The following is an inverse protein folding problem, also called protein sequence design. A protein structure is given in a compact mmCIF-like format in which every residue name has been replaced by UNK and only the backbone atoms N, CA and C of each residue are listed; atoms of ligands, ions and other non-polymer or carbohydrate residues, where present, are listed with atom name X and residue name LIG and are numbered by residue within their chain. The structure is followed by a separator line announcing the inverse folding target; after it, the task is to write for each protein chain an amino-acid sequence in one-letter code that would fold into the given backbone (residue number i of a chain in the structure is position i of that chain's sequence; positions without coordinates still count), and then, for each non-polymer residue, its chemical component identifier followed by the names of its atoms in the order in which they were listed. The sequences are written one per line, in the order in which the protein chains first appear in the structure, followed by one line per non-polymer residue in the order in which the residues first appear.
data_IF_505878825494
#
_entry.id   IF_505878825494
#
_cell.length_a   1.000
_cell.length_b   1.000
_cell.length_c   1.000
_cell.angle_alpha   90.00
_cell.angle_beta   90.00
_cell.angle_gamma   90.00
#
_symmetry.space_group_name_H-M   'P 1'
#
loop_
_entity.id
_entity.type
_entity.pdbx_description
1 polymer ?
#
# COMPACT_ATOMS: atom_id res chain seq x y z
N UNK A 1 -23.28 -42.93 -21.59
CA UNK A 1 -23.03 -42.07 -21.92
C UNK A 1 -22.27 -40.80 -20.98
N UNK A 2 -20.84 -41.03 -21.38
CA UNK A 2 -19.91 -40.09 -20.53
C UNK A 2 -20.57 -38.63 -20.08
N UNK A 3 -20.76 -38.07 -18.88
CA UNK A 3 -20.19 -36.62 -18.79
C UNK A 3 -18.88 -37.03 -18.12
N UNK A 4 -18.00 -35.69 -18.99
CA UNK A 4 -16.67 -35.29 -18.85
C UNK A 4 -16.90 -34.22 -17.86
N UNK A 5 -16.47 -34.24 -16.86
CA UNK A 5 -16.43 -32.90 -15.90
C UNK A 5 -15.40 -32.00 -16.59
N UNK A 6 -15.08 -30.98 -17.12
CA UNK A 6 -13.97 -30.08 -17.26
C UNK A 6 -13.67 -29.87 -15.55
N UNK A 7 -12.67 -30.40 -15.27
CA UNK A 7 -11.80 -29.44 -14.21
C UNK A 7 -11.68 -28.41 -14.41
N UNK A 8 -12.10 -27.22 -14.88
CA UNK A 8 -11.51 -25.55 -14.68
C UNK A 8 -10.13 -25.66 -13.28
N UNK A 9 -9.47 -25.35 -13.88
CA UNK A 9 -8.34 -24.57 -13.24
C UNK A 9 -8.79 -23.45 -12.40
N UNK A 10 -9.50 -23.69 -10.91
CA UNK A 10 -8.92 -22.31 -10.33
C UNK A 10 -8.28 -21.84 -10.46
N UNK A 11 -7.52 -20.50 -11.20
CA UNK A 11 -6.76 -19.22 -11.14
C UNK A 11 -6.54 -18.90 -9.76
N UNK A 12 -6.28 -19.53 -8.49
CA UNK A 12 -6.17 -18.94 -7.17
C UNK A 12 -5.32 -17.44 -7.24
N UNK A 13 -5.97 -16.18 -7.56
CA UNK A 13 -5.48 -15.29 -7.05
C UNK A 13 -5.09 -14.93 -6.06
N UNK A 14 -3.89 -15.14 -5.41
CA UNK A 14 -3.26 -14.64 -4.52
C UNK A 14 -2.98 -13.25 -4.70
N UNK A 15 -4.14 -12.37 -3.58
CA UNK A 15 -4.31 -11.54 -3.72
C UNK A 15 -3.09 -11.79 -2.69
N UNK A 16 -2.00 -11.09 -3.02
CA UNK A 16 -0.90 -10.66 -1.91
C UNK A 16 -1.71 -9.47 -1.05
N UNK A 17 -2.46 -9.85 -0.02
CA UNK A 17 -2.55 -9.01 1.13
C UNK A 17 -1.72 -8.95 1.42
N UNK A 18 -0.47 -8.07 1.63
CA UNK A 18 0.34 -7.95 2.73
C UNK A 18 -0.46 -8.20 4.20
N UNK A 19 -0.73 -9.06 4.74
CA UNK A 19 -0.74 -9.40 6.41
C UNK A 19 0.37 -9.09 6.52
N UNK A 20 0.41 -8.02 7.40
CA UNK A 20 1.43 -7.83 8.48
C UNK A 20 0.89 -8.54 9.46
N UNK A 21 1.36 -10.03 9.14
CA UNK A 21 1.47 -11.03 10.46
C UNK A 21 2.23 -10.49 11.75
N UNK A 22 1.56 -9.51 12.57
CA UNK A 22 1.93 -9.18 13.40
C UNK A 22 1.91 -10.93 13.93
N UNK A 23 2.38 -11.51 14.51
CA UNK A 23 2.59 -12.93 15.15
C UNK A 23 1.51 -12.39 16.63
N UNK A 24 0.27 -12.88 16.33
CA UNK A 24 -0.19 -12.94 17.64
C UNK A 24 0.47 -14.12 18.64
N UNK A 25 1.75 -13.60 18.84
CA UNK A 25 2.31 -14.74 19.94
C UNK A 25 1.35 -13.86 21.14
N UNK A 26 0.56 -14.14 22.04
CA UNK A 26 0.20 -14.12 23.05
C UNK A 26 0.89 -13.43 24.33
N UNK A 27 1.81 -12.81 23.72
CA UNK A 27 2.85 -11.84 24.94
C UNK A 27 2.07 -10.99 25.59
N UNK A 28 2.34 -11.14 26.53
CA UNK A 28 1.66 -9.61 27.73
C UNK A 28 2.36 -8.68 26.62
N UNK A 29 1.25 -7.32 26.30
CA UNK A 29 1.61 -6.25 26.16
C UNK A 29 2.13 -5.92 27.51
N UNK A 30 3.47 -5.91 27.62
CA UNK A 30 3.97 -4.86 29.16
C UNK A 30 4.20 -3.76 28.50
N UNK A 31 3.14 -3.21 29.12
CA UNK A 31 3.15 -1.69 29.48
C UNK A 31 3.77 -1.36 30.72
N UNK A 32 5.28 -0.17 30.12
CA UNK A 32 6.11 -0.06 31.16
C UNK A 32 5.92 1.35 31.84
N UNK A 33 6.33 2.01 33.20
CA UNK A 33 6.49 2.76 33.36
C UNK A 33 7.75 3.25 33.06
N UNK A 34 7.86 4.21 31.82
CA UNK A 34 9.74 4.79 31.34
C UNK A 34 9.17 6.13 31.10
N UNK A 35 10.13 6.43 31.88
CA UNK A 35 10.53 8.19 31.45
C UNK A 35 11.52 8.14 30.12
N UNK A 36 10.75 8.94 29.18
CA UNK A 36 11.42 9.31 27.69
C UNK A 36 12.24 10.22 27.54
N UNK A 37 13.61 9.89 27.34
CA UNK A 37 14.66 10.59 27.44
C UNK A 37 15.04 11.74 26.21
N UNK A 38 13.84 12.79 25.98
CA UNK A 38 14.50 13.51 24.54
C UNK A 38 15.54 14.03 24.92
N UNK A 39 16.96 13.46 24.49
CA UNK A 39 17.69 14.30 24.44
C UNK A 39 17.95 15.17 23.12
N UNK A 40 18.60 16.15 22.80
CA UNK A 40 19.41 16.76 21.59
C UNK A 40 18.19 17.15 20.36
N UNK A 41 17.02 16.22 20.67
CA UNK A 41 15.99 16.95 19.10
C UNK A 41 14.48 16.90 19.44
N UNK A 42 13.92 17.99 19.00
CA UNK A 42 12.00 18.13 19.25
C UNK A 42 11.46 16.90 18.52
N UNK A 43 11.22 16.30 19.21
CA UNK A 43 9.77 15.59 18.77
C UNK A 43 8.71 15.50 19.32
N UNK A 44 7.64 14.55 18.70
CA UNK A 44 6.32 14.55 19.06
C UNK A 44 6.20 13.50 19.58
N UNK A 45 5.80 13.83 21.22
CA UNK A 45 5.58 12.26 22.01
C UNK A 45 4.09 12.23 22.08
N UNK A 46 3.49 11.68 21.86
CA UNK A 46 2.01 10.53 21.36
C UNK A 46 2.06 9.74 22.95
N UNK A 47 0.82 9.73 23.88
CA UNK A 47 0.64 9.10 24.86
C UNK A 47 -0.82 8.40 24.82
N UNK A 48 -0.68 7.36 24.55
CA UNK A 48 -2.31 6.47 24.29
C UNK A 48 -2.55 6.10 25.91
N UNK A 49 -3.57 6.60 26.85
CA UNK A 49 -3.52 5.93 27.92
C UNK A 49 -4.43 4.70 27.87
N UNK A 50 -4.08 3.18 28.10
CA UNK A 50 -4.60 2.07 27.98
C UNK A 50 -5.81 1.74 28.93
N UNK A 51 -6.02 2.15 30.06
CA UNK A 51 -6.91 2.35 31.06
C UNK A 51 -7.53 4.10 30.98
N UNK A 52 -9.43 3.78 31.39
CA UNK A 52 -9.96 4.77 31.91
C UNK A 52 -9.06 5.85 32.44
N UNK A 53 -9.36 7.54 32.08
CA UNK A 53 -8.08 8.29 32.72
C UNK A 53 -9.19 9.68 32.94
N UNK A 54 -9.45 10.19 33.71
CA UNK A 54 -10.06 11.25 34.52
C UNK A 54 -9.36 12.76 34.51
N UNK A 55 -7.75 12.67 34.65
CA UNK A 55 -6.79 13.53 35.26
C UNK A 55 -6.43 14.71 33.61
N UNK A 56 -5.70 15.78 34.67
CA UNK A 56 -4.72 16.61 33.63
C UNK A 56 -3.68 15.31 33.02
N UNK A 57 -3.74 16.18 31.44
CA UNK A 57 -2.81 16.01 31.24
C UNK A 57 -1.20 15.64 31.51
N UNK A 58 -1.00 16.29 32.06
CA UNK A 58 0.43 15.91 32.59
C UNK A 58 0.72 14.95 33.27
N UNK A 59 -0.40 14.09 33.67
CA UNK A 59 -0.23 12.88 34.46
C UNK A 59 0.28 11.83 33.50
N UNK A 60 -0.67 11.72 32.56
CA UNK A 60 -0.47 10.89 31.40
C UNK A 60 1.42 10.90 30.89
N UNK A 61 1.69 12.37 31.59
CA UNK A 61 3.43 12.58 31.51
C UNK A 61 4.34 11.56 32.23
N UNK A 62 3.76 11.77 33.61
CA UNK A 62 4.13 11.27 34.96
C UNK A 62 4.20 9.55 35.15
N UNK A 63 4.32 8.80 34.01
CA UNK A 63 4.05 7.36 34.33
C UNK A 63 2.39 6.46 35.60
N UNK A 64 1.56 8.05 35.71
CA UNK A 64 0.50 7.52 36.49
C UNK A 64 -0.35 6.38 36.42
N UNK A 65 -0.82 6.82 34.75
CA UNK A 65 -1.61 5.69 34.17
C UNK A 65 -1.08 4.62 32.92
N UNK A 66 -1.39 3.51 32.98
CA UNK A 66 -0.70 2.34 31.78
C UNK A 66 -1.07 3.03 31.23
N UNK A 67 0.00 3.19 29.81
CA UNK A 67 -0.32 4.15 28.62
C UNK A 67 1.04 3.20 27.67
N UNK A 68 0.24 3.28 26.14
CA UNK A 68 1.52 2.82 24.94
C UNK A 68 2.49 4.80 24.80
N UNK A 69 3.30 4.82 24.35
CA UNK A 69 4.64 5.90 24.34
C UNK A 69 5.08 5.73 23.47
N UNK A 70 4.60 6.45 22.36
CA UNK A 70 5.26 6.50 20.89
C UNK A 70 6.01 8.44 21.11
N UNK A 71 7.84 8.43 20.03
CA UNK A 71 8.28 8.96 19.91
C UNK A 71 8.17 9.11 18.46
N UNK A 72 7.94 10.48 17.82
CA UNK A 72 8.19 10.90 16.24
C UNK A 72 9.34 12.17 16.33
N UNK A 73 10.25 11.83 15.68
CA UNK A 73 11.30 12.68 15.40
C UNK A 73 11.15 13.18 13.94
N UNK A 74 11.48 14.87 13.60
CA UNK A 74 10.99 15.24 12.69
C UNK A 74 12.43 15.22 11.65
N UNK A 75 12.91 15.64 10.60
CA UNK A 75 13.87 15.85 9.58
C UNK A 75 13.93 16.91 9.62
N UNK A 76 13.00 17.99 10.18
CA UNK A 76 12.98 19.59 10.15
C UNK A 76 12.50 20.32 9.09
N UNK A 77 11.92 19.04 8.30
CA UNK A 77 11.09 20.41 7.15
C UNK A 77 9.76 19.35 6.75
N UNK A 78 9.42 18.73 7.82
CA UNK A 78 8.15 18.75 8.00
C UNK A 78 7.76 16.75 7.77
N UNK A 79 8.63 16.27 7.12
CA UNK A 79 8.78 14.61 7.54
C UNK A 79 9.67 13.88 8.77
N UNK A 80 8.85 12.49 8.71
CA UNK A 80 9.33 11.97 10.35
C UNK A 80 11.10 11.19 9.93
N UNK A 81 11.72 11.68 10.26
CA UNK A 81 12.97 10.55 10.33
C UNK A 81 13.20 9.51 11.22
N UNK A 82 11.79 9.74 12.47
CA UNK A 82 12.85 8.45 13.28
C UNK A 82 11.24 8.03 13.89
N UNK A 83 10.51 6.55 14.31
CA UNK A 83 9.59 6.93 15.02
C UNK A 83 9.61 5.42 15.95
N UNK A 84 9.61 5.63 17.17
CA UNK A 84 9.90 4.89 18.48
C UNK A 84 9.09 4.55 18.95
N UNK A 85 8.27 3.41 19.10
CA UNK A 85 7.57 2.88 20.93
C UNK A 85 8.14 2.12 21.63
N UNK A 86 8.19 3.12 22.26
CA UNK A 86 8.95 2.99 23.88
C UNK A 86 8.58 1.80 24.84
N UNK A 87 9.14 0.56 25.01
CA UNK A 87 8.66 -0.09 25.69
C UNK A 87 8.47 -1.29 25.13
N UNK A 88 7.72 -1.29 23.92
CA UNK A 88 6.13 -2.04 23.43
C UNK A 88 6.88 -3.43 23.62
N UNK A 89 8.39 -3.46 23.52
CA UNK A 89 8.50 -5.55 22.97
C UNK A 89 8.41 -5.91 24.56
N UNK A 90 8.46 -7.38 24.68
CA UNK A 90 8.34 -8.21 25.53
C UNK A 90 9.67 -8.54 26.57
N UNK A 91 10.57 -7.42 26.20
CA UNK A 91 11.92 -7.48 26.77
C UNK A 91 12.13 -5.68 27.25
N UNK A 92 10.95 -4.94 26.99
CA UNK A 92 10.77 -3.40 27.80
C UNK A 92 11.85 -2.42 26.30
N UNK A 93 12.52 -3.02 25.17
CA UNK A 93 12.88 -2.82 24.45
C UNK A 93 12.13 -1.64 23.54
N UNK A 94 12.76 -0.87 22.89
CA UNK A 94 12.12 0.26 22.18
C UNK A 94 11.69 -0.60 20.76
N UNK A 95 11.10 -0.28 19.87
CA UNK A 95 10.81 -0.56 18.62
C UNK A 95 10.70 0.90 17.59
N UNK A 96 12.17 0.54 16.95
CA UNK A 96 12.06 1.79 16.35
C UNK A 96 12.64 1.83 14.89
N UNK A 97 11.74 2.55 14.32
CA UNK A 97 11.69 2.52 12.39
C UNK A 97 12.60 4.18 12.77
N UNK A 98 13.11 3.99 11.12
CA UNK A 98 14.25 5.17 10.43
C UNK A 98 12.65 5.12 9.21
N UNK A 99 13.35 6.55 8.92
CA UNK A 99 12.73 7.18 7.26
C UNK A 99 13.78 8.38 7.06
N UNK A 100 14.13 7.66 5.53
CA UNK A 100 15.00 8.51 4.70
C UNK A 100 14.05 9.27 3.30
N UNK A 101 14.28 10.85 3.22
CA UNK A 101 13.76 11.57 2.26
C UNK A 101 14.85 11.92 1.37
N UNK A 102 14.47 12.30 -0.25
CA UNK A 102 15.07 12.17 -0.99
C UNK A 102 15.14 14.23 -0.63
N UNK A 103 15.65 14.97 -2.22
CA UNK A 103 15.62 15.94 -1.55
C UNK A 103 14.79 16.68 -2.40
N UNK A 104 13.64 16.44 -2.95
CA UNK A 104 12.23 16.78 -2.55
C UNK A 104 11.62 16.21 -1.83
N UNK A 105 12.01 15.83 -0.90
CA UNK A 105 10.92 15.63 0.42
C UNK A 105 9.78 13.96 -0.07
N UNK A 106 10.30 13.43 -0.93
CA UNK A 106 9.33 11.87 -1.00
C UNK A 106 10.29 11.07 -0.41
N UNK A 107 9.44 10.44 0.54
CA UNK A 107 10.40 8.88 1.30
C UNK A 107 10.42 8.06 0.41
N UNK A 108 11.96 7.99 0.15
CA UNK A 108 13.09 7.29 -0.24
C UNK A 108 13.74 5.71 0.33
N UNK A 109 13.78 5.82 1.64
CA UNK A 109 13.46 4.81 2.31
C UNK A 109 13.04 4.34 3.62
N UNK A 110 12.82 3.15 4.13
CA UNK A 110 12.01 2.86 5.10
C UNK A 110 12.64 1.61 6.00
N UNK A 111 13.35 1.33 7.12
CA UNK A 111 14.03 0.50 7.88
C UNK A 111 12.85 -0.17 8.59
N UNK A 112 12.94 -1.88 8.32
CA UNK A 112 12.02 -2.07 9.43
C UNK A 112 12.64 -2.12 10.89
N UNK A 113 11.33 -2.28 11.67
CA UNK A 113 10.89 -1.65 13.01
C UNK A 113 12.34 -2.77 13.59
N UNK A 114 12.77 -2.14 14.24
CA UNK A 114 13.97 -3.24 15.21
C UNK A 114 14.42 -2.79 16.78
N UNK A 115 14.05 -4.03 17.41
CA UNK A 115 14.28 -3.71 19.10
C UNK A 115 15.29 -3.21 19.23
N UNK A 116 15.62 -1.86 19.49
CA UNK A 116 16.87 -1.03 20.01
C UNK A 116 16.27 -0.47 22.02
N UNK A 117 17.62 -0.51 22.54
CA UNK A 117 17.50 -0.23 23.81
C UNK A 117 17.88 0.97 23.49
N UNK A 118 16.74 2.39 23.79
CA UNK A 118 16.79 3.75 23.45
C UNK A 118 16.53 4.35 24.48
N UNK A 119 15.57 4.20 25.32
CA UNK A 119 14.49 4.71 26.32
C UNK A 119 13.68 6.15 25.58
N UNK A 120 13.57 6.00 24.36
CA UNK A 120 12.82 6.47 23.31
C UNK A 120 14.24 8.10 22.94
N UNK A 121 14.70 7.59 23.27
CA UNK A 121 16.31 8.47 22.59
C UNK A 121 16.26 8.46 21.10
N UNK A 122 16.26 9.40 19.93
CA UNK A 122 16.95 9.06 19.03
C UNK A 122 17.94 8.71 18.79
N UNK A 123 18.20 7.70 17.73
CA UNK A 123 19.13 7.06 17.24
C UNK A 123 20.26 7.42 15.83
N UNK A 124 21.12 7.60 15.80
CA UNK A 124 21.48 7.20 14.75
C UNK A 124 21.38 6.70 13.44
N UNK A 125 21.05 6.75 12.66
CA UNK A 125 20.64 6.23 11.48
C UNK A 125 21.43 4.67 10.69
N UNK A 126 22.30 4.85 11.09
CA UNK A 126 23.56 4.00 10.84
C UNK A 126 23.99 2.69 11.41
N UNK A 127 23.71 3.16 12.62
CA UNK A 127 23.44 1.89 13.90
C UNK A 127 22.54 1.21 13.63
N UNK A 128 21.02 1.93 13.73
CA UNK A 128 19.86 1.57 13.78
C UNK A 128 19.95 0.35 12.53
N UNK A 129 20.06 1.21 11.15
CA UNK A 129 20.62 -0.26 10.17
C UNK A 129 21.22 -1.01 10.61
N UNK A 130 22.36 -1.40 10.94
CA UNK A 130 22.56 -1.92 11.79
C UNK A 130 22.76 -3.07 12.56
N UNK A 131 21.80 -2.55 13.37
CA UNK A 131 21.14 -3.14 14.31
C UNK A 131 20.18 -4.07 13.73
N UNK A 132 18.94 -3.55 13.08
CA UNK A 132 18.17 -4.13 11.92
C UNK A 132 18.39 -5.03 11.03
N UNK A 133 20.00 -5.10 10.65
CA UNK A 133 20.42 -6.33 9.98
C UNK A 133 20.81 -7.25 11.11
N UNK A 134 21.46 -7.16 11.75
CA UNK A 134 21.84 -8.15 12.98
C UNK A 134 20.59 -9.06 13.34
N UNK A 135 19.41 -8.37 13.93
CA UNK A 135 18.40 -8.50 14.07
C UNK A 135 17.51 -9.56 13.03
N UNK A 136 17.31 -9.25 12.23
CA UNK A 136 17.01 -9.65 10.82
C UNK A 136 17.27 -11.41 10.33
N UNK A 137 18.58 -10.85 10.13
CA UNK A 137 19.95 -11.76 9.61
C UNK A 137 19.84 -11.51 8.08
N UNK A 138 19.35 -10.43 7.50
CA UNK A 138 19.34 -9.78 6.21
C UNK A 138 20.23 -8.54 5.71
N UNK A 139 20.94 -8.38 5.03
CA UNK A 139 21.31 -7.24 4.60
C UNK A 139 20.38 -6.19 3.75
N UNK A 140 19.45 -6.69 3.22
CA UNK A 140 18.12 -5.72 3.05
C UNK A 140 16.94 -5.76 4.07
N UNK A 141 17.22 -4.40 4.90
CA UNK A 141 16.19 -3.93 6.22
C UNK A 141 15.33 -3.21 5.38
N UNK A 142 15.66 -2.72 4.75
CA UNK A 142 15.10 -1.16 4.09
C UNK A 142 13.69 -1.33 3.36
N UNK A 143 12.51 -0.77 2.76
CA UNK A 143 11.83 -0.26 1.82
C UNK A 143 12.46 0.44 1.18
N UNK A 144 12.62 0.31 -0.15
CA UNK A 144 13.14 1.44 -0.82
C UNK A 144 12.03 2.23 -1.84
N UNK A 145 11.76 3.57 -2.40
CA UNK A 145 11.17 4.14 -3.23
C UNK A 145 12.07 4.72 -3.71
N UNK A 146 11.20 4.61 -5.21
CA UNK A 146 12.01 5.68 -6.27
C UNK A 146 10.66 6.43 -6.74
N UNK A 147 10.77 7.55 -7.05
CA UNK A 147 9.58 8.45 -7.56
C UNK A 147 10.36 9.29 -9.06
N UNK A 148 8.93 9.51 -9.90
CA UNK A 148 9.53 10.69 -10.80
C UNK A 148 10.90 11.54 -10.46
N UNK A 149 11.42 12.25 -11.09
CA UNK A 149 12.18 13.99 -11.38
C UNK A 149 11.15 14.83 -11.07
N UNK A 150 10.10 15.03 -10.87
CA UNK A 150 8.61 15.53 -10.99
C UNK A 150 8.19 16.21 -9.62
N UNK A 151 7.89 17.26 -9.46
CA UNK A 151 6.91 18.36 -8.07
C UNK A 151 5.78 17.02 -8.04
N UNK A 152 5.28 15.93 -9.03
CA UNK A 152 4.47 15.51 -8.58
C UNK A 152 4.16 14.07 -7.67
N UNK A 153 5.44 13.65 -7.80
CA UNK A 153 5.94 12.94 -6.67
C UNK A 153 5.49 11.26 -6.80
N UNK A 154 5.02 11.44 -8.39
CA UNK A 154 4.66 10.38 -8.88
C UNK A 154 5.79 8.73 -8.84
N UNK A 155 5.16 7.79 -7.71
CA UNK A 155 5.75 6.50 -7.49
C UNK A 155 6.27 5.79 -8.58
N UNK A 156 7.28 5.23 -9.21
CA UNK A 156 8.13 5.01 -10.20
C UNK A 156 8.72 2.90 -9.68
N UNK A 157 9.08 3.42 -8.87
CA UNK A 157 9.53 1.88 -8.17
C UNK A 157 9.47 1.70 -6.49
N UNK A 158 8.81 0.32 -6.03
CA UNK A 158 9.17 0.30 -4.66
C UNK A 158 9.86 -1.61 -4.98
N UNK A 159 10.43 -1.34 -3.90
CA UNK A 159 11.36 -2.03 -3.15
C UNK A 159 10.91 -3.18 -2.19
N UNK A 160 11.09 -4.50 -2.23
CA UNK A 160 10.53 -4.88 -0.97
C UNK A 160 12.20 -5.19 0.26
N UNK A 161 11.68 -5.86 1.57
CA UNK A 161 12.59 -6.03 2.22
C UNK A 161 13.19 -7.62 2.28
N UNK A 162 14.22 -7.87 2.47
CA UNK A 162 14.95 -8.95 2.45
C UNK A 162 16.13 -9.08 1.01
N UNK A 163 16.77 -10.07 1.26
CA UNK A 163 18.03 -10.05 0.58
C UNK A 163 17.44 -10.91 -0.70
N UNK A 164 16.35 -11.63 -0.66
CA UNK A 164 15.86 -12.52 -2.14
C UNK A 164 15.32 -11.44 -3.36
N UNK A 165 14.31 -10.11 -2.19
CA UNK A 165 13.64 -9.13 -3.04
C UNK A 165 14.87 -7.89 -3.02
N UNK A 166 16.31 -8.48 -3.53
CA UNK A 166 17.66 -7.52 -3.82
C UNK A 166 17.27 -7.23 -5.33
N UNK A 167 17.12 -6.12 -5.50
CA UNK A 167 17.02 -5.46 -7.53
C UNK A 167 15.63 -6.34 -7.79
N UNK A 168 14.68 -7.08 -7.00
CA UNK A 168 12.63 -7.03 -7.23
C UNK A 168 11.87 -5.82 -7.09
N UNK A 169 11.64 -5.33 -8.11
CA UNK A 169 10.37 -3.99 -7.85
C UNK A 169 9.57 -4.51 -7.80
N UNK A 170 8.41 -3.64 -7.65
CA UNK A 170 7.13 -3.19 -8.18
C UNK A 170 7.19 -2.04 -9.38
N UNK A 171 7.11 -2.28 -9.89
CA UNK A 171 7.57 -1.14 -10.99
C UNK A 171 6.08 -0.09 -11.45
N UNK A 172 5.77 0.85 -11.57
CA UNK A 172 4.70 1.92 -12.06
C UNK A 172 5.19 2.81 -13.35
N UNK A 173 4.06 2.23 -14.04
CA UNK A 173 4.61 3.05 -15.28
C UNK A 173 3.56 4.50 -15.73
N UNK A 174 3.05 5.25 -15.67
CA UNK A 174 1.80 6.31 -16.29
C UNK A 174 2.04 6.71 -17.90
N UNK A 175 0.50 6.20 -18.17
CA UNK A 175 0.35 6.91 -19.35
C UNK A 175 -1.40 7.11 -19.20
N UNK A 176 -1.66 7.20 -20.83
CA UNK A 176 -3.49 7.23 -20.84
C UNK A 176 -3.71 6.35 -21.47
N UNK A 177 -4.80 6.37 -22.00
CA UNK A 177 -5.55 4.98 -23.16
C UNK A 177 -5.66 6.26 -24.33
N UNK A 178 -4.89 5.25 -25.44
CA UNK A 178 -4.70 5.37 -26.53
C UNK A 178 -5.36 4.38 -27.65
N UNK A 179 -5.93 4.77 -28.61
CA UNK A 179 -6.52 3.40 -29.21
C UNK A 179 -5.62 3.09 -29.81
N UNK A 180 -4.80 3.73 -30.57
CA UNK A 180 -3.21 2.94 -31.84
C UNK A 180 -2.88 1.79 -30.70
N UNK A 181 -3.13 1.78 -29.31
CA UNK A 181 -2.08 0.99 -28.78
C UNK A 181 -3.29 -0.14 -28.14
N UNK A 182 -3.21 -1.45 -28.46
CA UNK A 182 -4.15 -2.43 -28.01
C UNK A 182 -4.03 -2.94 -26.52
N UNK A 183 -3.08 -2.56 -26.29
CA UNK A 183 -2.88 -2.48 -24.19
C UNK A 183 -3.75 -1.36 -23.46
N UNK A 184 -3.26 -0.52 -24.21
CA UNK A 184 -4.53 1.24 -23.41
C UNK A 184 -5.11 1.20 -24.43
N UNK A 185 -5.96 0.35 -25.36
CA UNK A 185 -7.32 0.51 -25.97
C UNK A 185 -8.60 0.13 -24.76
N UNK A 186 -9.01 1.09 -24.14
CA UNK A 186 -10.46 0.60 -23.38
C UNK A 186 -11.79 1.37 -24.22
N UNK A 187 -12.60 0.04 -24.23
CA UNK A 187 -14.15 0.29 -24.60
C UNK A 187 -14.45 1.07 -23.52
N UNK A 188 -15.87 1.41 -23.69
CA UNK A 188 -16.61 2.39 -23.48
C UNK A 188 -18.06 1.78 -23.13
N UNK A 189 -18.68 1.81 -21.93
CA UNK A 189 -19.91 1.33 -21.42
C UNK A 189 -20.25 2.60 -20.63
N UNK A 190 -21.54 2.55 -20.84
CA UNK A 190 -22.50 3.58 -20.59
C UNK A 190 -23.95 3.18 -19.76
N UNK A 191 -24.56 3.74 -18.81
CA UNK A 191 -25.85 3.01 -18.20
C UNK A 191 -26.64 4.40 -18.99
N UNK A 192 -27.75 3.49 -19.70
CA UNK A 192 -28.62 4.72 -20.19
C UNK A 192 -29.75 5.05 -19.32
N UNK A 193 -30.31 6.10 -19.16
CA UNK A 193 -31.31 6.40 -18.84
C UNK A 193 -32.32 5.39 -18.02
N UNK A 194 -32.82 4.55 -18.30
CA UNK A 194 -33.61 3.40 -18.17
C UNK A 194 -32.87 2.65 -16.90
N UNK A 195 -31.43 3.26 -16.43
CA UNK A 195 -30.37 2.02 -15.84
C UNK A 195 -29.71 0.79 -16.70
N UNK A 196 -29.78 0.84 -18.15
CA UNK A 196 -29.68 -0.05 -18.57
C UNK A 196 -28.44 0.26 -19.20
N UNK A 197 -27.40 -1.77 -19.32
CA UNK A 197 -25.72 -1.18 -19.56
C UNK A 197 -26.22 -1.10 -20.91
N UNK A 198 -25.42 -0.24 -21.74
CA UNK A 198 -25.01 0.18 -23.32
C UNK A 198 -23.42 -0.19 -23.69
N UNK A 199 -23.09 -0.91 -24.46
CA UNK A 199 -21.93 -0.76 -25.18
C UNK A 199 -21.64 0.34 -26.11
N UNK A 200 -21.04 1.49 -26.27
CA UNK A 200 -20.91 2.51 -27.35
C UNK A 200 -19.92 2.40 -28.49
N UNK A 201 -20.54 2.70 -29.51
CA UNK A 201 -19.95 2.33 -30.73
C UNK A 201 -18.74 2.59 -31.08
N UNK A 202 -18.24 3.24 -30.07
CA UNK A 202 -16.60 4.16 -30.05
C UNK A 202 -16.16 3.62 -28.48
N UNK A 203 -14.92 3.34 -28.61
CA UNK A 203 -14.12 3.32 -27.43
C UNK A 203 -14.02 4.58 -26.72
N UNK A 204 -13.05 4.86 -25.68
CA UNK A 204 -12.85 6.01 -24.93
C UNK A 204 -11.58 6.80 -25.51
N UNK A 205 -11.84 8.30 -25.90
CA UNK A 205 -11.38 8.81 -26.46
C UNK A 205 -9.87 9.40 -26.35
N UNK A 206 -8.48 9.28 -27.12
CA UNK A 206 -7.02 9.24 -26.76
C UNK A 206 -7.43 10.30 -25.37
N UNK A 207 -6.19 10.14 -24.37
CA UNK A 207 -5.96 10.83 -23.61
C UNK A 207 -7.30 11.02 -22.11
N UNK A 208 -8.56 10.57 -22.61
CA UNK A 208 -9.72 10.69 -21.86
C UNK A 208 -9.53 9.75 -20.34
N UNK A 209 -8.80 8.95 -20.17
CA UNK A 209 -8.31 8.14 -19.15
C UNK A 209 -7.07 8.56 -18.53
N UNK A 210 -6.43 8.09 -17.52
CA UNK A 210 -5.16 8.12 -16.59
C UNK A 210 -4.94 6.46 -16.80
N UNK A 211 -3.91 6.16 -17.22
CA UNK A 211 -3.57 4.66 -16.97
C UNK A 211 -2.28 4.91 -16.06
N UNK A 212 -2.44 3.39 -15.47
CA UNK A 212 -1.33 3.19 -14.93
C UNK A 212 -0.94 1.90 -15.30
N UNK A 213 0.74 1.36 -15.19
CA UNK A 213 0.47 0.11 -15.61
C UNK A 213 1.51 -0.22 -13.99
N UNK A 214 1.09 -1.32 -13.44
CA UNK A 214 2.08 -1.99 -12.57
C UNK A 214 2.80 -3.28 -12.98
N UNK A 215 4.15 -3.27 -12.65
CA UNK A 215 4.55 -5.08 -12.82
C UNK A 215 5.30 -4.98 -11.55
N UNK A 216 4.55 -6.27 -11.27
CA UNK A 216 4.97 -6.87 -10.03
C UNK A 216 6.47 -7.57 -9.68
N UNK A 217 7.15 -8.12 -8.53
CA UNK A 217 8.66 -8.44 -8.95
C UNK A 217 8.47 -9.65 -9.55
N UNK A 218 7.73 -10.89 -9.63
CA UNK A 218 7.46 -11.90 -10.65
C UNK A 218 7.23 -11.47 -11.94
N UNK A 219 7.14 -10.44 -12.55
CA UNK A 219 6.82 -9.72 -14.27
C UNK A 219 5.67 -10.02 -14.28
N UNK A 220 4.60 -10.27 -13.55
CA UNK A 220 3.44 -9.82 -14.02
C UNK A 220 3.16 -8.61 -14.09
N UNK A 221 2.11 -8.34 -15.37
CA UNK A 221 2.07 -6.86 -15.98
C UNK A 221 0.28 -6.81 -15.30
N UNK A 222 -0.09 -5.66 -15.01
CA UNK A 222 -1.36 -5.34 -14.73
C UNK A 222 -1.84 -3.79 -15.13
N UNK A 223 -2.77 -3.06 -15.53
CA UNK A 223 -3.13 -1.82 -15.86
C UNK A 223 -4.36 -1.51 -14.92
N UNK A 224 -4.46 -0.48 -15.27
CA UNK A 224 -5.79 0.48 -14.28
C UNK A 224 -5.59 1.90 -15.42
N UNK A 225 -7.09 1.50 -15.39
CA UNK A 225 -7.59 3.15 -16.35
C UNK A 225 -8.18 3.72 -15.49
N UNK A 226 -8.38 5.00 -15.13
CA UNK A 226 -9.11 5.93 -14.16
C UNK A 226 -9.77 7.07 -15.16
N UNK A 227 -10.73 7.58 -14.82
CA UNK A 227 -11.60 8.43 -15.53
C UNK A 227 -11.03 10.09 -14.65
N UNK A 228 -12.02 11.28 -15.34
CA UNK A 228 -11.40 12.74 -14.31
C UNK A 228 -12.12 12.49 -13.24
N UNK A 229 -12.91 12.24 -13.02
CA UNK A 229 -13.43 11.65 -11.32
C UNK A 229 -12.25 10.99 -10.51
N UNK A 230 -11.32 10.47 -11.20
CA UNK A 230 -10.35 9.04 -10.34
C UNK A 230 -11.25 8.00 -9.88
N UNK A 231 -12.44 7.58 -10.15
CA UNK A 231 -12.90 6.33 -10.66
C UNK A 231 -12.47 5.23 -11.20
N UNK A 232 -12.03 4.11 -11.26
CA UNK A 232 -12.07 2.95 -11.44
C UNK A 232 -12.31 2.84 -13.02
N UNK A 233 -12.17 2.44 -14.01
CA UNK A 233 -12.90 2.17 -15.23
C UNK A 233 -12.44 0.60 -15.89
N UNK A 234 -11.33 0.79 -15.59
CA UNK A 234 -11.24 -0.62 -16.18
C UNK A 234 -9.69 -1.06 -15.59
N UNK A 235 -9.86 -2.52 -15.12
CA UNK A 235 -8.74 -3.06 -14.69
C UNK A 235 -8.79 -4.44 -15.78
N UNK A 236 -6.76 -4.26 -16.19
CA UNK A 236 -6.66 -4.82 -16.94
C UNK A 236 -5.47 -6.07 -16.48
N UNK A 237 -5.29 -7.42 -16.51
CA UNK A 237 -4.03 -8.15 -16.55
C UNK A 237 -4.01 -8.64 -17.83
N UNK A 238 -2.31 -9.12 -18.00
CA UNK A 238 -2.05 -9.96 -18.64
C UNK A 238 -1.20 -11.03 -18.22
N UNK A 239 -1.85 -12.13 -18.94
CA UNK A 239 -1.63 -13.25 -18.80
C UNK A 239 -0.97 -14.01 -20.43
N UNK A 240 0.53 -14.10 -20.48
CA UNK A 240 0.96 -14.68 -21.69
C UNK A 240 0.61 -13.48 -22.95
N UNK A 241 -0.31 -13.78 -23.94
CA UNK A 241 -1.22 -12.81 -24.87
C UNK A 241 -2.44 -12.74 -24.86
N UNK A 242 -3.18 -13.20 -23.62
CA UNK A 242 -4.40 -12.87 -23.47
C UNK A 242 -4.84 -11.73 -22.43
N UNK A 243 -5.79 -10.56 -22.64
CA UNK A 243 -6.03 -9.83 -21.97
C UNK A 243 -7.64 -10.46 -20.80
N UNK A 244 -6.89 -9.94 -19.85
CA UNK A 244 -8.20 -10.07 -18.49
C UNK A 244 -8.76 -8.84 -18.23
N UNK A 245 -10.14 -8.65 -18.98
CA UNK A 245 -10.62 -7.42 -18.63
C UNK A 245 -11.36 -6.83 -17.66
N UNK A 246 -11.66 -6.16 -16.89
CA UNK A 246 -12.78 -5.74 -15.77
C UNK A 246 -13.23 -4.84 -15.82
N UNK A 247 -14.50 -4.42 -16.50
CA UNK A 247 -15.11 -2.76 -16.35
C UNK A 247 -15.67 -2.64 -15.62
N UNK A 248 -15.54 -1.42 -14.98
CA UNK A 248 -16.57 -1.01 -14.09
C UNK A 248 -16.92 0.43 -14.81
N UNK A 249 -18.50 0.00 -14.85
CA UNK A 249 -19.38 1.21 -15.59
C UNK A 249 -20.69 2.10 -14.19
N UNK A 250 -20.40 3.04 -14.61
CA UNK A 250 -20.57 4.14 -13.60
C UNK A 250 -22.08 4.48 -14.38
N UNK A 251 -23.18 5.25 -13.45
CA UNK A 251 -24.31 6.05 -13.82
C UNK A 251 -23.81 7.88 -13.92
N UNK A 252 -24.95 8.64 -14.16
CA UNK A 252 -24.65 9.91 -14.80
C UNK A 252 -24.31 10.79 -13.28
N UNK A 253 -25.09 10.35 -12.01
CA UNK A 253 -24.45 10.55 -10.56
C UNK A 253 -22.61 9.73 -10.21
N UNK A 254 -22.51 9.06 -10.97
CA UNK A 254 -21.06 8.35 -10.60
C UNK A 254 -21.22 7.28 -9.70
N UNK A 255 -22.42 6.67 -9.62
CA UNK A 255 -22.56 5.26 -8.70
C UNK A 255 -22.28 4.51 -9.38
N UNK A 256 -21.24 3.29 -9.17
CA UNK A 256 -20.91 1.76 -9.81
C UNK A 256 -22.66 1.57 -9.49
N UNK A 257 -22.78 1.21 -11.12
CA UNK A 257 -23.79 0.05 -11.21
C UNK A 257 -23.22 -1.54 -11.41
N UNK A 258 -22.47 -1.36 -13.07
CA UNK A 258 -21.62 -2.69 -13.30
C UNK A 258 -20.40 -2.77 -13.14
N UNK A 259 -20.43 -3.99 -12.80
CA UNK A 259 -18.60 -4.64 -13.22
C UNK A 259 -19.20 -5.70 -14.04
N UNK A 260 -18.06 -6.05 -14.79
CA UNK A 260 -18.08 -6.28 -16.11
C UNK A 260 -16.96 -7.47 -16.25
N UNK A 261 -16.42 -8.59 -15.45
CA UNK A 261 -15.56 -9.64 -15.29
C UNK A 261 -15.33 -9.55 -16.88
N UNK A 262 -14.37 -10.46 -17.22
CA UNK A 262 -13.16 -10.86 -18.14
C UNK A 262 -14.45 -12.14 -19.18
N UNK A 263 -15.38 -12.95 -18.51
CA UNK A 263 -16.28 -13.83 -18.72
C UNK A 263 -17.18 -12.77 -19.43
N UNK A 264 -17.66 -11.62 -19.16
CA UNK A 264 -17.97 -10.76 -19.78
C UNK A 264 -18.21 -10.42 -20.98
N UNK A 265 -16.41 -10.04 -21.45
CA UNK A 265 -15.82 -9.94 -22.43
C UNK A 265 -16.03 -10.86 -23.91
N UNK A 266 -16.38 -12.35 -23.29
CA UNK A 266 -15.88 -12.91 -23.91
C UNK A 266 -17.30 -13.45 -24.55
N UNK A 267 -18.37 -13.58 -23.29
CA UNK A 267 -19.65 -13.64 -23.78
C UNK A 267 -20.55 -13.06 -22.82
N UNK A 268 -21.29 -12.15 -23.74
CA UNK A 268 -21.88 -11.10 -23.12
C UNK A 268 -23.17 -11.23 -22.38
N UNK A 269 -23.35 -11.82 -21.40
CA UNK A 269 -24.61 -12.30 -20.79
C UNK A 269 -24.46 -11.83 -19.11
N UNK A 270 -25.36 -10.79 -19.14
CA UNK A 270 -25.47 -9.92 -17.79
C UNK A 270 -26.40 -10.84 -16.16
N UNK A 271 -27.14 -11.82 -17.02
CA UNK A 271 -27.17 -12.78 -15.77
C UNK A 271 -26.42 -13.85 -15.43
N UNK A 272 -25.18 -14.31 -16.36
CA UNK A 272 -24.12 -15.20 -15.94
C UNK A 272 -23.18 -14.35 -15.47
N UNK A 273 -22.45 -13.16 -16.19
CA UNK A 273 -21.45 -12.63 -16.28
C UNK A 273 -20.97 -10.85 -16.01
N UNK A 274 -21.77 -10.38 -15.26
CA UNK A 274 -22.58 -9.00 -14.42
C UNK A 274 -22.49 -8.95 -12.83
N UNK A 275 -22.27 -8.09 -12.31
CA UNK A 275 -22.18 -7.53 -11.11
C UNK A 275 -23.19 -6.62 -11.12
N UNK A 276 -24.56 -6.63 -10.51
CA UNK A 276 -25.43 -5.36 -10.66
C UNK A 276 -25.57 -4.69 -9.04
N UNK A 277 -25.34 -3.22 -9.00
CA UNK A 277 -25.45 -2.85 -7.83
C UNK A 277 -26.79 -2.03 -7.50
#
# INVERSE_FOLDING_TARGET
MNKKLLKGKIMNIKRIIVLVLISASSGLLCAQRKTVNMSDRYGILTVTPLDKYTGAASLLKTNGVRSLTDVSYGDGFGGVSQKIHVGITPQGKDLTESYEYNSLGNLQSRTLPVPVLSEGASGNYKQILKSAQEYYGHSNVCSRFAYEASHRSLLLKEFGVGDEWTGKAVSKKYSCNLESIPVQRCKRYLVSAGGELVESDSPYADGSLRGIRSEDEDGNMHWEFYNSENQLVLSRILDGDTFFDTYFVYDEYGNLVFVLPPGYQDHPDLDLYAYIY
#
